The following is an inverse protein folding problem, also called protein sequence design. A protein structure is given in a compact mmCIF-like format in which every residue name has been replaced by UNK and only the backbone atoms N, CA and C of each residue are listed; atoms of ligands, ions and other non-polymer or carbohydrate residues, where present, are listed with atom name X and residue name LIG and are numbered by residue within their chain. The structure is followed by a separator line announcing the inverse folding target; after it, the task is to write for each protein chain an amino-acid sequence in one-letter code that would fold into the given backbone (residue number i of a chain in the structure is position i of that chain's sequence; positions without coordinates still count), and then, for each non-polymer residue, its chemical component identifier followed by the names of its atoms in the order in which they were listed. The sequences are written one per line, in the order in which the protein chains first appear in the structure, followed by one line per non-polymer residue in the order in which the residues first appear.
data_IF_127134263368
#
_entry.id   IF_127134263368
#
_cell.length_a   1.000
_cell.length_b   1.000
_cell.length_c   1.000
_cell.angle_alpha   90.00
_cell.angle_beta   90.00
_cell.angle_gamma   90.00
#
_symmetry.space_group_name_H-M   'P 1'
#
loop_
_entity.id
_entity.type
_entity.pdbx_description
1 polymer ?
#
# COMPACT_ATOMS: atom_id res chain seq x y z
N UNK A 1 19.18 -15.04 -19.72
CA UNK A 1 18.34 -14.95 -21.12
C UNK A 1 18.30 -13.50 -20.90
N UNK A 2 18.53 -12.50 -21.86
CA UNK A 2 18.61 -11.08 -21.89
C UNK A 2 17.21 -10.47 -20.89
N UNK A 3 17.25 -9.62 -20.27
CA UNK A 3 16.16 -8.68 -20.09
C UNK A 3 14.76 -8.23 -20.60
N UNK A 4 13.48 -8.40 -20.68
CA UNK A 4 13.05 -7.66 -21.26
C UNK A 4 12.63 -6.23 -20.96
N UNK A 5 12.26 -6.42 -19.68
CA UNK A 5 12.48 -4.96 -18.76
C UNK A 5 13.55 -4.70 -17.93
N UNK A 6 13.38 -3.23 -17.64
CA UNK A 6 15.01 -2.52 -16.98
C UNK A 6 14.28 -2.69 -15.64
N UNK A 7 15.34 -2.90 -14.74
CA UNK A 7 15.27 -2.87 -13.01
C UNK A 7 14.56 -2.14 -12.36
N UNK A 8 14.62 -1.03 -12.78
CA UNK A 8 14.01 0.37 -12.16
C UNK A 8 12.58 0.11 -12.33
N UNK A 9 12.26 -0.36 -13.26
CA UNK A 9 10.43 -0.75 -13.40
C UNK A 9 9.79 -1.49 -12.56
N UNK A 10 10.36 -2.50 -12.32
CA UNK A 10 9.82 -3.60 -11.38
C UNK A 10 9.62 -3.16 -10.08
N UNK A 11 8.53 -3.58 -9.51
CA UNK A 11 7.87 -3.29 -8.14
C UNK A 11 7.34 -4.81 -7.64
N UNK A 12 8.54 -5.11 -6.39
CA UNK A 12 7.76 -6.48 -5.88
C UNK A 12 7.42 -6.59 -4.50
N UNK A 13 6.03 -6.93 -4.62
CA UNK A 13 5.62 -6.09 -3.47
C UNK A 13 4.74 -7.23 -2.87
N UNK A 14 4.11 -6.80 -1.06
CA UNK A 14 3.80 -8.37 -0.62
C UNK A 14 2.12 -7.09 -0.22
N UNK A 15 1.33 -7.95 -0.23
CA UNK A 15 -0.01 -7.57 0.66
C UNK A 15 0.00 -8.28 2.03
N UNK A 16 0.16 -7.52 3.11
CA UNK A 16 0.01 -7.70 3.95
C UNK A 16 -1.04 -7.88 4.89
N UNK A 17 -1.81 -7.93 5.82
CA UNK A 17 -3.45 -7.97 6.49
C UNK A 17 -3.50 -8.80 8.08
N UNK A 18 -4.43 -8.55 8.87
CA UNK A 18 -5.29 -9.46 9.60
C UNK A 18 -6.35 -9.85 8.59
N UNK A 19 -6.56 -11.40 9.09
CA UNK A 19 -7.51 -12.33 8.72
C UNK A 19 -8.82 -11.11 8.36
N UNK A 20 -10.26 -11.40 7.68
CA UNK A 20 -11.26 -10.62 7.01
C UNK A 20 -10.73 -9.19 6.57
N UNK A 21 -9.29 -8.42 6.77
CA UNK A 21 -8.99 -6.87 6.53
C UNK A 21 -9.34 -6.72 4.78
N UNK A 22 -9.79 -7.66 4.01
CA UNK A 22 -9.91 -7.55 2.71
C UNK A 22 -8.99 -7.80 1.66
N UNK A 23 -8.13 -8.60 2.19
CA UNK A 23 -6.94 -8.67 1.55
C UNK A 23 -6.50 -9.55 -0.03
N UNK A 24 -7.28 -10.42 0.03
CA UNK A 24 -7.68 -10.92 -1.04
C UNK A 24 -8.20 -10.73 -2.19
N UNK A 25 -9.55 -9.73 -1.67
CA UNK A 25 -10.53 -8.90 -2.48
C UNK A 25 -9.99 -7.66 -2.86
N UNK A 26 -8.47 -6.96 -2.54
CA UNK A 26 -7.77 -5.99 -2.90
C UNK A 26 -6.81 -6.18 -3.64
N UNK A 27 -6.41 -7.46 -3.70
CA UNK A 27 -5.54 -8.30 -4.56
C UNK A 27 -6.15 -8.52 -6.19
N UNK A 28 -7.70 -8.99 -5.96
CA UNK A 28 -8.27 -9.46 -7.14
C UNK A 28 -8.55 -7.96 -8.01
N UNK A 29 -8.85 -6.98 -7.08
CA UNK A 29 -9.05 -5.70 -8.31
C UNK A 29 -8.01 -5.13 -8.56
N UNK A 30 -6.54 -5.15 -7.89
CA UNK A 30 -5.57 -5.10 -8.34
C UNK A 30 -5.73 -5.34 -9.45
N UNK A 31 -6.29 -7.27 -9.99
CA UNK A 31 -5.66 -8.05 -11.05
C UNK A 31 -6.67 -7.39 -12.31
N UNK A 32 -8.11 -7.02 -11.82
CA UNK A 32 -8.93 -6.19 -12.59
C UNK A 32 -8.57 -4.89 -13.67
N UNK A 33 -8.16 -4.07 -12.37
CA UNK A 33 -7.25 -2.87 -13.07
C UNK A 33 -6.63 -2.51 -14.02
N UNK A 34 -5.41 -3.97 -13.72
CA UNK A 34 -4.36 -3.74 -14.33
C UNK A 34 -4.66 -4.45 -15.71
N UNK A 35 -6.14 -5.14 -15.65
CA UNK A 35 -6.57 -5.69 -17.06
C UNK A 35 -6.22 -7.29 -17.20
N UNK A 36 -5.22 -7.25 -16.35
CA UNK A 36 -5.20 -9.21 -15.78
C UNK A 36 -6.63 -10.32 -15.95
N UNK A 37 -6.97 -10.03 -15.30
CA UNK A 37 -8.44 -10.83 -15.19
C UNK A 37 -9.84 -9.48 -15.78
N UNK A 38 -10.47 -9.87 -16.57
CA UNK A 38 -11.38 -9.66 -17.32
C UNK A 38 -12.83 -9.57 -16.96
N UNK A 39 -12.67 -10.18 -15.52
CA UNK A 39 -13.95 -10.58 -14.59
C UNK A 39 -13.32 -9.95 -13.28
N UNK A 40 -14.05 -8.88 -12.61
CA UNK A 40 -14.20 -9.29 -10.61
C UNK A 40 -14.77 -10.52 -10.59
N UNK A 41 -13.82 -11.08 -9.37
CA UNK A 41 -13.59 -12.48 -9.29
C UNK A 41 -14.71 -11.97 -7.42
N UNK A 42 -15.17 -12.77 -6.78
CA UNK A 42 -15.84 -12.22 -5.48
C UNK A 42 -15.06 -13.33 -5.03
N UNK A 43 -14.33 -13.23 -3.86
CA UNK A 43 -13.78 -14.34 -2.49
C UNK A 43 -15.06 -15.52 -2.10
N UNK A 44 -16.46 -14.86 -1.72
CA UNK A 44 -17.51 -15.71 -1.22
C UNK A 44 -17.77 -16.56 -2.06
N UNK A 45 -17.73 -16.19 -3.48
CA UNK A 45 -18.61 -17.35 -4.51
C UNK A 45 -17.35 -18.44 -5.36
N UNK A 46 -15.99 -18.41 -4.35
CA UNK A 46 -14.97 -19.38 -4.61
C UNK A 46 -14.39 -19.35 -5.55
N UNK A 47 -14.70 -17.52 -6.64
CA UNK A 47 -14.31 -17.29 -7.70
C UNK A 47 -12.65 -16.25 -7.63
N UNK A 48 -12.03 -16.44 -6.28
CA UNK A 48 -10.52 -15.57 -6.20
C UNK A 48 -9.58 -16.38 -6.79
N UNK A 49 -8.79 -15.93 -7.77
CA UNK A 49 -8.13 -16.77 -8.71
C UNK A 49 -6.62 -16.65 -7.89
N UNK A 50 -6.50 -15.73 -6.59
CA UNK A 50 -5.37 -16.12 -6.13
C UNK A 50 -6.02 -17.45 -4.93
N UNK A 51 -6.96 -17.85 -4.50
CA UNK A 51 -7.09 -18.75 -3.41
C UNK A 51 -7.51 -20.12 -4.42
N UNK A 52 -6.10 -20.71 -4.93
CA UNK A 52 -6.55 -22.10 -5.97
C UNK A 52 -6.82 -23.01 -5.13
N UNK A 53 -6.29 -23.53 -3.74
CA UNK A 53 -6.59 -24.49 -3.19
C UNK A 53 -8.06 -24.89 -2.81
N UNK A 54 -8.58 -26.20 -2.56
CA UNK A 54 -10.15 -26.08 -2.14
C UNK A 54 -10.81 -25.81 -0.69
N UNK A 55 -9.97 -25.94 -0.38
CA UNK A 55 -9.31 -25.82 1.02
C UNK A 55 -9.54 -24.10 1.41
N UNK A 56 -9.08 -23.29 0.81
CA UNK A 56 -8.46 -22.06 0.71
C UNK A 56 -9.88 -21.40 0.35
N UNK A 57 -10.47 -22.12 -0.50
CA UNK A 57 -12.05 -21.71 -1.08
C UNK A 57 -13.30 -21.94 -0.58
N UNK A 58 -13.24 -23.09 0.17
CA UNK A 58 -14.08 -23.89 1.44
C UNK A 58 -13.69 -22.71 2.71
N UNK A 59 -12.67 -22.34 3.38
CA UNK A 59 -12.77 -21.56 4.26
C UNK A 59 -12.92 -20.25 4.05
N UNK A 60 -12.49 -19.57 2.68
CA UNK A 60 -12.45 -17.93 2.68
C UNK A 60 -10.96 -17.57 2.98
N UNK A 61 -10.18 -18.31 3.36
CA UNK A 61 -9.23 -17.45 3.88
C UNK A 61 -7.41 -18.02 2.54
N UNK A 62 -6.58 -17.39 2.97
CA UNK A 62 -5.91 -17.49 2.41
C UNK A 62 -4.69 -18.52 3.42
N UNK A 63 -4.00 -19.35 2.53
CA UNK A 63 -3.26 -20.33 3.23
C UNK A 63 -1.99 -20.75 2.60
N UNK A 64 -1.84 -20.62 0.92
CA UNK A 64 -0.66 -20.51 0.48
C UNK A 64 -0.20 -18.72 -0.20
N UNK A 65 1.13 -18.72 -0.20
CA UNK A 65 1.13 -17.18 -0.88
C UNK A 65 1.03 -17.57 -2.57
N UNK A 66 0.35 -17.10 -3.38
CA UNK A 66 0.87 -17.28 -4.27
C UNK A 66 1.17 -16.03 -5.06
N UNK A 67 2.05 -15.65 -6.16
CA UNK A 67 2.93 -14.79 -7.10
C UNK A 67 2.13 -14.65 -8.31
N UNK A 68 1.53 -13.11 -8.86
CA UNK A 68 1.45 -12.95 -9.91
C UNK A 68 2.16 -12.21 -10.80
N UNK A 69 1.83 -11.46 -11.69
CA UNK A 69 2.63 -10.90 -12.78
C UNK A 69 1.27 -9.69 -13.39
N UNK A 70 1.19 -8.41 -13.06
CA UNK A 70 0.35 -7.68 -13.96
C UNK A 70 1.64 -6.25 -14.09
N UNK A 71 0.49 -4.92 -14.96
CA UNK A 71 1.39 -3.98 -15.54
C UNK A 71 0.60 -3.01 -14.92
N UNK A 72 1.17 -1.69 -14.64
CA UNK A 72 0.39 -0.75 -13.98
C UNK A 72 1.40 0.97 -14.79
N UNK A 73 1.20 1.66 -15.06
CA UNK A 73 1.70 2.60 -15.61
C UNK A 73 3.05 2.53 -16.27
N UNK A 74 3.10 1.31 -16.93
CA UNK A 74 4.45 1.14 -17.94
C UNK A 74 5.19 0.58 -16.85
N UNK A 75 5.01 -0.10 -15.59
CA UNK A 75 5.96 -1.07 -14.65
C UNK A 75 5.19 -2.13 -14.61
N UNK A 76 6.15 -3.11 -14.19
CA UNK A 76 5.92 -4.34 -13.63
C UNK A 76 5.61 -5.01 -12.48
N UNK A 77 4.37 -5.25 -12.02
CA UNK A 77 4.21 -5.40 -10.52
C UNK A 77 3.82 -6.85 -10.10
N UNK A 78 5.13 -7.42 -9.67
CA UNK A 78 5.02 -8.96 -8.77
C UNK A 78 4.64 -8.75 -7.63
N UNK A 79 3.39 -8.93 -7.80
CA UNK A 79 2.19 -9.34 -5.84
C UNK A 79 2.19 -10.36 -5.41
N UNK A 80 2.92 -10.84 -4.19
CA UNK A 80 2.92 -11.68 -3.51
C UNK A 80 1.84 -11.52 -2.24
N UNK A 81 0.89 -12.29 -2.61
CA UNK A 81 -0.25 -12.30 -1.73
C UNK A 81 -0.25 -13.41 -0.52
N UNK A 82 0.10 -12.91 0.80
CA UNK A 82 0.63 -13.33 1.75
C UNK A 82 -0.29 -13.80 2.82
N UNK A 83 -0.66 -15.09 3.48
CA UNK A 83 -1.52 -15.54 5.09
C UNK A 83 -1.93 -14.58 5.50
N UNK A 84 -3.07 -14.39 6.02
CA UNK A 84 -2.81 -13.03 7.16
C UNK A 84 -3.39 -14.07 8.43
N UNK A 85 -3.62 -15.02 8.49
CA UNK A 85 -3.90 -16.14 9.48
C UNK A 85 -2.03 -16.60 10.38
N UNK A 86 -2.39 -16.72 11.78
CA UNK A 86 -1.23 -16.57 12.70
C UNK A 86 -0.42 -17.72 12.31
N UNK A 87 -1.72 -19.15 12.08
CA UNK A 87 -0.88 -20.31 11.78
C UNK A 87 0.22 -20.62 10.58
N UNK A 88 -0.26 -19.37 9.88
CA UNK A 88 0.71 -19.76 8.82
C UNK A 88 2.08 -18.28 8.49
N UNK A 89 2.48 -18.02 10.05
CA UNK A 89 3.41 -17.20 10.21
C UNK A 89 4.82 -17.55 9.66
N UNK A 90 5.21 -18.68 9.58
CA UNK A 90 6.29 -18.93 8.70
C UNK A 90 6.48 -18.77 7.33
N UNK A 91 4.95 -18.72 6.49
CA UNK A 91 4.78 -18.31 5.09
C UNK A 91 4.92 -16.89 4.99
N UNK A 92 4.35 -15.98 5.81
CA UNK A 92 4.53 -14.59 5.75
C UNK A 92 6.15 -14.14 5.98
N UNK A 93 6.71 -14.95 6.97
CA UNK A 93 8.21 -14.12 7.18
C UNK A 93 9.24 -14.84 6.27
N UNK A 94 8.73 -15.98 5.30
CA UNK A 94 9.48 -16.20 3.90
C UNK A 94 8.86 -15.78 2.75
N UNK A 95 7.86 -15.03 2.65
CA UNK A 95 7.29 -13.89 1.64
C UNK A 95 8.36 -12.09 1.68
N UNK A 96 8.24 -12.12 2.91
CA UNK A 96 8.88 -10.43 3.46
C UNK A 96 10.68 -10.44 3.22
N UNK A 97 11.20 -11.97 3.32
CA UNK A 97 12.20 -11.88 2.65
C UNK A 97 12.31 -11.93 1.38
N UNK A 98 11.47 -12.14 0.16
CA UNK A 98 11.67 -12.17 -0.69
C UNK A 98 11.01 -10.59 -1.26
N UNK A 99 10.62 -10.05 -0.37
CA UNK A 99 9.40 -8.93 -0.92
C UNK A 99 10.47 -7.47 -0.74
N UNK A 100 10.59 -6.85 -2.00
CA UNK A 100 11.44 -5.21 -1.98
C UNK A 100 10.33 -4.07 -1.14
N UNK A 101 9.19 -4.54 -1.19
CA UNK A 101 7.97 -3.45 -0.49
C UNK A 101 6.98 -4.71 0.12
N UNK A 102 6.21 -3.73 0.97
CA UNK A 102 4.74 -4.14 1.25
C UNK A 102 3.48 -3.18 1.41
N UNK A 103 2.23 -3.93 1.26
CA UNK A 103 1.11 -3.01 1.52
C UNK A 103 0.02 -3.56 2.67
N UNK A 104 0.52 -2.87 3.30
CA UNK A 104 -0.70 -3.56 4.57
C UNK A 104 -1.73 -2.85 4.97
N UNK A 105 -2.76 -3.40 5.15
CA UNK A 105 -3.95 -3.19 4.91
C UNK A 105 -4.47 -3.68 6.25
N UNK A 106 -5.15 -2.59 6.68
CA UNK A 106 -6.53 -2.16 8.08
C UNK A 106 -7.64 -2.60 7.68
N UNK A 107 -8.42 -3.00 8.58
CA UNK A 107 -10.01 -2.69 8.53
C UNK A 107 -10.36 -1.55 9.13
N UNK A 108 -10.96 -0.25 8.73
CA UNK A 108 -11.25 0.88 8.82
C UNK A 108 -11.88 0.90 10.29
N UNK A 109 -12.92 -0.36 10.84
CA UNK A 109 -13.48 -0.30 11.76
C UNK A 109 -12.50 -0.95 13.05
N UNK A 110 -11.78 -1.88 12.98
CA UNK A 110 -10.66 -2.38 14.07
C UNK A 110 -9.43 -1.48 14.01
N UNK A 111 -8.93 -0.89 12.48
CA UNK A 111 -7.33 -0.25 12.60
C UNK A 111 -6.33 -1.58 13.24
N UNK A 112 -5.27 -1.27 13.75
CA UNK A 112 -4.30 -1.94 14.13
C UNK A 112 -4.69 -3.20 14.73
N UNK A 113 -4.73 -4.32 14.77
CA UNK A 113 -5.09 -5.46 15.57
C UNK A 113 -3.94 -6.02 16.42
N UNK A 114 -4.04 -7.35 16.90
CA UNK A 114 -2.64 -7.99 17.70
C UNK A 114 -2.09 -8.74 17.08
N UNK A 115 -2.63 -9.47 15.51
CA UNK A 115 -2.07 -9.85 14.51
C UNK A 115 -0.95 -9.09 13.63
N UNK A 116 -1.55 -7.71 13.47
CA UNK A 116 -1.32 -6.86 12.23
C UNK A 116 0.00 -5.95 13.27
N UNK A 117 -0.05 -6.29 14.29
CA UNK A 117 1.69 -6.03 14.98
C UNK A 117 2.47 -6.95 14.58
N UNK A 118 2.31 -8.70 14.75
CA UNK A 118 2.94 -9.46 14.76
C UNK A 118 3.44 -9.72 13.38
N UNK A 119 2.66 -9.17 11.96
CA UNK A 119 3.15 -9.23 10.94
C UNK A 119 3.77 -7.85 10.77
N UNK A 120 3.79 -6.51 11.14
CA UNK A 120 4.44 -5.54 11.64
C UNK A 120 6.11 -5.47 12.03
N UNK A 121 6.09 -6.52 12.82
CA UNK A 121 7.45 -6.53 13.30
C UNK A 121 7.96 -7.59 12.51
N UNK A 122 7.80 -8.50 11.87
CA UNK A 122 8.06 -9.44 10.92
C UNK A 122 8.80 -8.26 9.82
N UNK A 123 8.06 -7.40 9.43
CA UNK A 123 8.34 -6.34 8.34
C UNK A 123 9.35 -5.53 8.88
N UNK A 124 9.48 -5.46 10.27
CA UNK A 124 10.45 -4.43 10.69
C UNK A 124 11.64 -5.42 10.97
N UNK A 125 12.22 -6.48 11.29
CA UNK A 125 12.80 -7.45 10.82
C UNK A 125 13.94 -7.34 9.95
N UNK A 126 13.24 -7.20 8.64
CA UNK A 126 13.38 -7.28 7.29
C UNK A 126 13.92 -6.14 6.59
N UNK A 127 13.96 -4.81 7.51
CA UNK A 127 13.48 -3.36 7.05
C UNK A 127 12.54 -3.24 5.39
N UNK A 128 11.97 -3.89 5.56
CA UNK A 128 10.66 -4.08 4.33
C UNK A 128 9.73 -2.66 4.21
N UNK A 129 10.32 -1.80 3.73
CA UNK A 129 9.45 -0.43 3.14
C UNK A 129 7.83 -0.71 2.53
N UNK A 130 7.49 0.06 3.46
CA UNK A 130 5.73 -0.73 3.53
C UNK A 130 5.30 1.10 3.57
N UNK A 131 3.49 0.76 3.27
CA UNK A 131 2.26 1.92 3.16
C UNK A 131 1.40 0.85 3.81
N UNK A 132 0.64 2.02 4.02
CA UNK A 132 -0.85 1.53 4.85
C UNK A 132 -2.07 1.60 3.68
N UNK A 133 -3.16 0.54 3.56
CA UNK A 133 -4.63 0.95 2.98
C UNK A 133 -5.06 0.95 4.03
N UNK A 134 -5.82 1.36 4.28
CA UNK A 134 -7.24 1.54 5.57
C UNK A 134 -8.35 1.33 4.37
N UNK A 135 -8.70 0.20 4.47
CA UNK A 135 -9.71 -0.86 3.93
C UNK A 135 -11.02 -0.61 4.56
N UNK A 136 -12.27 -1.14 3.26
CA UNK A 136 -13.46 -0.86 4.12
C UNK A 136 -14.06 0.10 4.91
N UNK A 137 -13.94 1.61 3.69
CA UNK A 137 -13.81 2.74 4.18
C UNK A 137 -16.01 2.61 3.82
N UNK A 138 -16.58 1.61 3.54
CA UNK A 138 -17.65 1.69 3.54
C UNK A 138 -18.80 1.21 4.10
N UNK A 139 -17.77 0.63 5.70
CA UNK A 139 -18.58 -0.33 6.66
C UNK A 139 -18.53 0.35 7.52
N UNK A 140 -20.02 0.57 8.22
CA UNK A 140 -20.62 0.81 9.65
C UNK A 140 -19.21 0.77 10.50
N UNK A 141 -19.33 2.46 11.40
CA UNK A 141 -18.00 2.44 12.02
C UNK A 141 -16.60 2.25 11.38
N UNK A 142 -16.61 2.28 9.85
CA UNK A 142 -15.59 2.89 9.61
C UNK A 142 -14.73 4.21 9.93
N UNK A 143 -13.68 4.32 10.61
CA UNK A 143 -13.16 5.84 11.16
C UNK A 143 -11.58 5.68 10.51
N UNK A 144 -11.40 6.45 9.49
CA UNK A 144 -9.66 6.73 9.12
C UNK A 144 -8.72 7.27 10.49
N UNK A 145 -9.28 8.61 11.05
CA UNK A 145 -8.35 8.82 12.18
C UNK A 145 -8.78 8.09 13.17
N UNK A 146 -9.38 7.48 13.76
CA UNK A 146 -8.85 6.28 14.44
C UNK A 146 -7.92 5.45 14.24
N UNK A 147 -8.20 4.24 13.02
CA UNK A 147 -6.92 3.95 12.38
C UNK A 147 -6.18 4.17 12.17
N UNK A 148 -5.47 5.96 11.61
CA UNK A 148 -4.40 6.38 11.58
C UNK A 148 -3.89 6.49 13.25
N UNK A 149 -4.30 6.71 14.35
CA UNK A 149 -4.59 7.12 15.53
C UNK A 149 -3.86 6.24 16.12
N UNK A 150 -4.45 4.46 15.60
CA UNK A 150 -3.85 3.07 16.29
C UNK A 150 -2.53 2.81 15.84
N UNK A 151 -2.32 3.03 14.11
CA UNK A 151 -1.18 2.96 13.66
C UNK A 151 -0.41 3.65 14.27
N UNK A 152 -0.27 4.58 14.61
CA UNK A 152 0.83 5.78 15.71
C UNK A 152 0.78 5.25 17.06
N UNK A 153 -0.06 4.72 17.71
CA UNK A 153 -0.43 4.29 19.25
C UNK A 153 0.14 2.73 19.26
N UNK A 154 -0.26 1.69 18.41
CA UNK A 154 0.08 0.55 18.65
C UNK A 154 1.39 0.07 18.28
N UNK A 155 1.83 0.53 16.53
CA UNK A 155 2.83 -0.03 15.70
C UNK A 155 4.09 0.83 16.44
N UNK A 156 3.96 1.89 16.75
CA UNK A 156 5.12 3.22 16.80
C UNK A 156 5.63 3.89 15.70
N UNK A 157 4.70 3.92 14.34
CA UNK A 157 4.73 3.93 12.71
C UNK A 157 4.92 5.76 12.83
N UNK A 158 5.48 5.74 12.48
CA UNK A 158 5.60 7.39 11.45
C UNK A 158 4.30 7.68 10.02
N UNK A 159 3.09 7.48 10.84
CA UNK A 159 1.87 7.17 9.73
C UNK A 159 2.26 9.10 9.07
N UNK A 160 2.29 9.05 7.73
CA UNK A 160 1.79 10.14 7.20
C UNK A 160 0.59 9.76 6.28
N UNK A 161 -0.32 11.17 6.28
CA UNK A 161 -1.75 10.68 5.74
C UNK A 161 -1.35 11.31 4.33
N UNK A 162 -1.58 10.64 3.66
CA UNK A 162 -1.43 10.95 1.80
C UNK A 162 -2.84 11.14 1.81
N UNK A 163 -3.96 10.92 2.04
CA UNK A 163 -5.50 11.18 1.38
C UNK A 163 -6.50 11.37 2.76
N UNK A 164 -7.62 11.59 2.25
CA UNK A 164 -8.57 11.99 3.14
C UNK A 164 -9.92 11.58 2.70
N UNK A 165 -10.67 11.15 3.61
CA UNK A 165 -11.51 10.45 2.98
C UNK A 165 -13.04 11.24 2.82
N UNK A 166 -13.68 10.82 1.78
CA UNK A 166 -14.92 12.27 1.77
C UNK A 166 -16.19 11.40 1.77
N UNK A 167 -16.76 11.54 2.86
CA UNK A 167 -17.69 10.79 3.45
C UNK A 167 -17.08 9.65 4.23
N UNK A 168 -18.43 8.83 5.06
CA UNK A 168 -17.89 7.65 5.55
C UNK A 168 -19.33 6.68 5.44
N UNK A 169 -18.61 5.68 5.34
CA UNK A 169 -19.33 4.08 5.60
C UNK A 169 -20.08 3.93 4.73
N UNK A 170 -21.63 4.23 3.93
CA UNK A 170 -22.55 4.02 3.07
C UNK A 170 -22.38 5.51 2.06
N UNK A 171 -21.56 6.64 2.43
CA UNK A 171 -21.97 7.71 1.91
C UNK A 171 -19.87 8.36 1.84
N UNK A 172 -19.37 7.22 1.42
CA UNK A 172 -17.85 7.02 1.22
C UNK A 172 -18.21 7.53 -0.44
N UNK A 173 -17.52 7.90 -0.83
CA UNK A 173 -17.80 8.63 -2.71
C UNK A 173 -16.53 8.85 -3.07
N UNK A 174 -15.41 8.83 -2.28
CA UNK A 174 -13.61 9.69 -2.91
C UNK A 174 -13.32 9.67 -1.68
N UNK A 175 -11.63 10.12 -2.52
CA UNK A 175 -10.85 10.53 -1.63
C UNK A 175 -10.36 11.93 -1.92
N UNK A 176 -9.37 12.76 -0.63
CA UNK A 176 -8.63 13.88 -1.07
C UNK A 176 -7.46 13.13 -1.15
N UNK A 177 -6.67 13.39 -2.48
CA UNK A 177 -5.00 13.52 -2.78
C UNK A 177 -4.54 14.95 -1.93
N UNK A 178 -3.45 14.81 -0.94
CA UNK A 178 -2.97 15.66 -0.27
C UNK A 178 -1.74 16.14 -1.04
N UNK A 179 -0.91 15.27 -1.23
CA UNK A 179 0.07 15.48 -2.18
C UNK A 179 -0.24 16.97 -3.80
N UNK A 180 -1.21 16.32 -4.11
CA UNK A 180 -2.08 16.99 -5.31
C UNK A 180 -3.09 18.08 -5.23
N UNK A 181 -3.45 17.90 -4.00
CA UNK A 181 -4.05 18.64 -3.56
C UNK A 181 -5.32 18.71 -4.77
N UNK A 182 -6.30 17.71 -5.01
CA UNK A 182 -7.35 17.35 -5.33
C UNK A 182 -8.07 16.32 -4.94
N UNK A 183 -9.59 16.46 -5.71
CA UNK A 183 -10.17 14.85 -4.88
C UNK A 183 -10.85 14.06 -6.21
N UNK A 184 -10.17 12.65 -5.98
CA UNK A 184 -10.94 11.62 -6.67
C UNK A 184 -12.56 11.19 -6.16
N UNK A 185 -13.57 11.10 -6.96
CA UNK A 185 -14.72 10.75 -6.43
C UNK A 185 -15.55 9.95 -7.44
N UNK A 186 -15.70 8.64 -7.35
CA UNK A 186 -15.99 7.61 -7.87
C UNK A 186 -17.76 7.88 -7.67
N UNK A 187 -18.03 8.01 -8.82
CA UNK A 187 -19.49 7.49 -9.38
C UNK A 187 -20.80 6.48 -8.97
N UNK A 188 -21.22 6.65 -8.46
CA UNK A 188 -22.11 5.32 -8.32
C UNK A 188 -22.84 4.84 -9.19
N UNK A 189 -22.54 5.06 -10.42
CA UNK A 189 -23.01 5.03 -12.13
C UNK A 189 -22.38 4.16 -12.79
N UNK A 190 -21.15 4.24 -12.31
CA UNK A 190 -19.74 4.01 -13.19
C UNK A 190 -19.67 2.63 -13.10
N UNK A 191 -19.05 1.81 -14.18
CA UNK A 191 -18.82 0.43 -14.91
C UNK A 191 -18.01 0.22 -13.72
N UNK A 192 -18.04 -0.42 -12.69
CA UNK A 192 -17.39 -1.72 -11.34
C UNK A 192 -16.74 -0.74 -10.46
N UNK A 193 -16.52 1.28 -10.44
CA UNK A 193 -15.59 1.71 -10.32
C UNK A 193 -14.40 2.25 -11.32
N UNK A 194 -14.21 1.25 -12.54
CA UNK A 194 -13.06 1.54 -13.36
C UNK A 194 -12.85 2.76 -13.64
N UNK A 195 -13.00 4.17 -13.66
CA UNK A 195 -13.05 5.52 -14.05
C UNK A 195 -13.93 6.30 -12.35
N UNK A 196 -12.57 7.27 -12.08
CA UNK A 196 -13.08 8.56 -11.01
C UNK A 196 -12.83 9.47 -11.75
N UNK A 197 -13.38 10.55 -11.38
CA UNK A 197 -12.98 12.11 -11.85
C UNK A 197 -12.19 12.36 -10.54
N UNK A 198 -11.51 13.58 -11.29
CA UNK A 198 -10.38 14.39 -10.95
C UNK A 198 -11.24 16.08 -10.53
N UNK A 199 -11.92 16.25 -9.05
CA UNK A 199 -12.80 17.53 -9.22
C UNK A 199 -12.05 17.89 -7.96
N UNK A 200 -12.25 19.31 -7.36
CA UNK A 200 -11.63 20.26 -6.72
C UNK A 200 -12.03 19.42 -5.16
N UNK A 201 -11.78 19.75 -4.17
CA UNK A 201 -11.48 19.54 -3.18
C UNK A 201 -13.15 20.27 -2.30
N UNK A 202 -14.07 19.12 -1.81
CA UNK A 202 -15.36 19.93 -1.70
C UNK A 202 -15.11 21.19 -0.37
N UNK A 203 -15.66 21.66 -0.49
CA UNK A 203 -15.69 23.11 0.32
C UNK A 203 -15.56 22.98 2.38
N UNK A 204 -16.45 21.69 2.07
CA UNK A 204 -16.29 21.33 3.75
C UNK A 204 -15.05 20.14 4.02
N UNK A 205 -14.33 19.95 3.60
CA UNK A 205 -13.26 19.42 3.48
C UNK A 205 -12.18 20.14 3.19
N UNK A 206 -12.14 21.59 2.46
CA UNK A 206 -10.54 22.64 2.13
C UNK A 206 -10.02 23.08 3.36
N UNK A 207 -10.54 23.51 4.56
CA UNK A 207 -9.52 24.13 5.84
C UNK A 207 -9.00 22.39 6.24
N UNK A 208 -9.90 21.34 6.30
CA UNK A 208 -9.09 20.00 6.85
C UNK A 208 -7.72 19.51 6.09
N UNK A 209 -8.27 19.76 4.43
CA UNK A 209 -7.18 19.26 3.51
C UNK A 209 -5.93 20.39 3.77
N UNK A 210 -6.15 21.85 3.82
CA UNK A 210 -5.24 22.62 3.93
C UNK A 210 -4.30 22.07 5.33
N UNK A 211 -4.79 21.78 6.40
CA UNK A 211 -3.87 21.60 7.42
C UNK A 211 -3.49 20.28 7.69
N UNK A 212 -3.91 18.91 6.79
CA UNK A 212 -3.18 17.69 7.08
C UNK A 212 -2.14 17.85 5.88
N UNK A 213 -1.97 18.86 4.99
CA UNK A 213 -1.08 19.21 3.85
C UNK A 213 -0.27 19.85 4.20
N UNK A 214 -0.36 20.40 5.35
CA UNK A 214 1.01 21.67 5.65
C UNK A 214 1.46 20.41 6.49
N UNK A 215 1.35 20.10 7.62
CA UNK A 215 1.36 18.64 8.38
C UNK A 215 2.36 17.57 7.59
N UNK A 216 1.71 17.47 6.60
CA UNK A 216 2.48 16.23 5.19
C UNK A 216 3.93 17.12 4.87
N UNK A 217 3.88 18.51 4.23
CA UNK A 217 4.64 19.45 3.66
C UNK A 217 6.16 19.23 5.24
N UNK A 218 5.42 19.71 6.23
CA UNK A 218 5.84 19.68 7.40
C UNK A 218 7.38 18.20 7.94
N UNK A 219 5.90 17.14 7.74
CA UNK A 219 7.00 15.41 7.59
C UNK A 219 7.84 15.35 6.85
N UNK A 220 7.67 15.75 5.45
CA UNK A 220 8.28 15.43 4.33
C UNK A 220 9.76 16.69 3.93
N UNK A 221 9.69 17.47 4.50
CA UNK A 221 10.95 18.55 4.42
C UNK A 221 11.56 18.24 5.67
N UNK A 222 11.78 17.16 6.84
CA UNK A 222 12.77 16.14 7.52
C UNK A 222 13.14 15.46 7.02
N UNK A 223 13.11 15.26 6.17
CA UNK A 223 14.00 13.84 5.04
C UNK A 223 14.88 14.70 4.01
N UNK A 224 15.44 15.85 4.42
CA UNK A 224 16.23 16.82 3.28
C UNK A 224 16.65 18.09 3.45
N UNK A 225 17.47 18.43 3.95
CA UNK A 225 18.38 19.37 5.11
C UNK A 225 18.31 20.92 4.01
N UNK A 226 18.41 20.63 2.89
CA UNK A 226 18.32 21.78 1.93
C UNK A 226 16.80 22.22 1.47
N UNK A 227 15.61 20.98 1.74
CA UNK A 227 14.57 21.87 1.64
C UNK A 227 14.10 21.75 2.39
N UNK A 228 14.34 21.44 3.85
CA UNK A 228 14.00 22.33 5.24
C UNK A 228 14.34 23.53 5.08
N UNK A 229 15.28 24.07 5.17
CA UNK A 229 16.01 24.97 5.02
C UNK A 229 15.17 26.67 3.95
N UNK A 230 14.85 25.60 2.72
CA UNK A 230 14.00 26.90 1.58
C UNK A 230 12.57 26.42 2.57
N UNK A 231 11.93 26.16 3.44
CA UNK A 231 10.53 25.74 4.02
C UNK A 231 10.85 26.83 4.55
N UNK A 232 11.63 27.03 5.53
CA UNK A 232 11.96 28.31 6.57
C UNK A 232 11.66 29.18 6.00
N UNK A 233 12.46 29.56 5.02
CA UNK A 233 12.25 31.12 4.60
C UNK A 233 10.68 30.76 3.57
N UNK A 234 10.26 30.22 3.63
CA UNK A 234 8.81 30.15 2.90
C UNK A 234 8.50 29.78 1.74
N UNK A 235 9.78 28.89 1.01
CA UNK A 235 9.85 28.63 -0.25
C UNK A 235 8.80 27.03 0.11
N UNK A 236 7.77 26.79 -0.51
CA UNK A 236 7.03 25.91 -0.65
C UNK A 236 7.94 24.57 -1.62
N UNK A 237 7.67 23.57 -1.44
CA UNK A 237 8.18 22.25 -1.76
C UNK A 237 7.17 22.05 -3.09
N UNK A 238 7.47 21.63 -4.66
CA UNK A 238 7.08 21.35 -5.65
C UNK A 238 6.89 20.07 -5.44
N UNK A 239 5.42 19.26 -6.00
CA UNK A 239 4.69 18.17 -6.11
C UNK A 239 5.53 17.18 -6.29
N UNK A 240 6.62 17.47 -7.59
CA UNK A 240 7.76 16.52 -7.36
C UNK A 240 9.00 16.23 -6.30
N UNK A 241 9.06 17.05 -5.84
CA UNK A 241 9.81 17.26 -4.46
C UNK A 241 9.28 16.74 -3.90
N UNK A 242 7.86 16.67 -3.07
CA UNK A 242 7.31 16.27 -1.94
C UNK A 242 7.20 14.43 -2.40
N UNK A 243 6.58 14.62 -3.68
CA UNK A 243 6.93 12.72 -3.81
C UNK A 243 8.16 12.28 -4.29
N UNK A 244 9.21 12.81 -4.07
CA UNK A 244 10.41 12.09 -4.03
C UNK A 244 10.91 12.09 -2.99
N UNK A 245 10.85 12.46 -2.30
CA UNK A 245 10.54 13.25 -0.57
C UNK A 245 10.12 12.08 0.34
N UNK A 246 8.62 11.34 -0.21
CA UNK A 246 8.42 10.59 0.50
C UNK A 246 8.66 9.39 0.02
N UNK A 247 9.06 9.37 -1.28
CA UNK A 247 9.90 7.88 -1.56
C UNK A 247 11.00 7.64 -0.97
N UNK A 248 11.77 8.71 -0.67
CA UNK A 248 12.85 8.80 0.14
C UNK A 248 12.61 8.12 1.42
N UNK A 249 11.91 8.75 2.32
CA UNK A 249 11.50 8.42 3.83
C UNK A 249 10.69 6.93 3.71
N UNK A 250 9.88 6.72 2.33
CA UNK A 250 9.16 5.08 2.51
C UNK A 250 10.28 4.00 2.38
N UNK A 251 11.28 4.37 1.43
CA UNK A 251 12.48 3.19 1.09
C UNK A 251 13.36 3.00 2.32
N UNK A 252 13.68 4.21 3.63
CA UNK A 252 14.52 3.89 4.39
C UNK A 252 13.23 3.67 5.51
N UNK A 253 11.95 3.12 5.97
CA UNK A 253 11.86 2.70 6.67
C UNK A 253 11.15 4.03 7.48
N UNK A 254 11.22 4.87 7.34
CA UNK A 254 10.93 6.33 8.35
C UNK A 254 9.72 7.04 8.27
N UNK A 255 9.46 6.89 7.18
CA UNK A 255 7.71 7.42 6.81
C UNK A 255 6.97 6.25 6.32
N UNK A 256 5.89 6.52 6.80
CA UNK A 256 4.54 5.34 6.57
C UNK A 256 3.52 5.96 5.65
N UNK A 257 3.83 6.18 4.47
CA UNK A 257 1.97 6.55 4.03
C UNK A 257 1.04 5.60 3.92
N UNK A 258 -0.10 6.56 4.37
CA UNK A 258 -1.28 6.05 4.77
C UNK A 258 -2.39 6.40 3.21
N UNK A 259 -3.54 5.64 2.88
CA UNK A 259 -3.90 5.85 2.01
C UNK A 259 -5.26 5.02 2.39
N UNK A 260 -6.34 5.01 1.53
CA UNK A 260 -7.92 4.93 2.26
C UNK A 260 -8.75 4.66 1.15
N UNK A 261 -9.65 3.47 1.19
CA UNK A 261 -10.70 3.45 0.18
C UNK A 261 -11.65 2.05 0.58
N UNK A 262 -11.98 1.83 -0.27
CA UNK A 262 -12.77 0.28 -0.36
C UNK A 262 -12.87 -0.70 -1.60
N UNK A 263 -12.37 -1.47 -1.35
CA UNK A 263 -11.71 -2.66 -2.12
C UNK A 263 -12.92 -2.94 -2.77
N UNK A 264 -14.50 -3.43 -2.08
CA UNK A 264 -15.51 -3.86 -2.11
C UNK A 264 -16.14 -3.30 -3.08
N UNK A 265 -16.21 -1.74 -2.63
CA UNK A 265 -16.72 -0.61 -4.10
C UNK A 265 -16.07 -0.21 -4.73
N UNK A 266 -14.72 -0.54 -4.59
CA UNK A 266 -14.16 -0.30 -6.21
C UNK A 266 -14.00 1.14 -5.79
N UNK A 267 -13.77 1.60 -4.85
CA UNK A 267 -13.42 3.20 -4.58
C UNK A 267 -11.71 3.26 -3.93
N UNK A 268 -10.71 3.66 -4.12
CA UNK A 268 -9.68 4.08 -4.04
C UNK A 268 -8.50 3.25 -3.90
N UNK A 269 -8.40 2.08 -4.68
CA UNK A 269 -7.66 0.95 -5.57
C UNK A 269 -6.80 1.49 -6.52
N UNK A 270 -7.46 2.48 -7.24
CA UNK A 270 -6.21 2.68 -8.70
C UNK A 270 -5.41 4.17 -8.10
N UNK A 271 -5.38 4.79 -6.79
CA UNK A 271 -4.83 5.92 -6.50
C UNK A 271 -3.74 5.07 -5.48
N UNK A 272 -4.33 3.89 -4.94
CA UNK A 272 -2.83 2.85 -4.24
C UNK A 272 -2.27 2.35 -5.35
N UNK A 273 -2.79 1.68 -6.62
CA UNK A 273 -1.65 1.64 -7.16
C UNK A 273 -0.68 2.57 -7.69
N UNK A 274 -1.10 3.93 -8.11
CA UNK A 274 -0.22 4.99 -8.59
C UNK A 274 0.71 5.06 -7.07
N UNK A 275 0.46 5.15 -5.96
CA UNK A 275 1.02 5.00 -4.77
C UNK A 275 2.55 3.68 -4.86
N UNK A 276 1.90 2.87 -5.35
CA UNK A 276 2.86 1.48 -5.17
C UNK A 276 3.78 1.71 -6.38
N UNK A 277 3.34 2.23 -7.55
CA UNK A 277 4.66 2.47 -7.99
C UNK A 277 5.55 3.86 -8.06
N UNK A 278 4.91 5.25 -7.22
CA UNK A 278 5.27 6.16 -6.96
C UNK A 278 6.60 6.29 -5.72
N UNK A 279 6.06 5.52 -4.77
CA UNK A 279 6.86 5.65 -3.47
C UNK A 279 7.33 4.56 -2.93
N UNK A 280 6.64 3.09 -3.30
CA UNK A 280 7.27 1.64 -2.79
C UNK A 280 8.77 1.33 -3.91
N UNK A 281 9.77 0.86 -3.46
CA UNK A 281 11.05 0.33 -4.17
C UNK A 281 10.87 -0.51 -5.31
N UNK A 282 12.11 0.08 -6.00
CA UNK A 282 12.76 -0.87 -7.22
C UNK A 282 13.33 -1.67 -6.52
N UNK A 283 13.75 -3.16 -7.26
CA UNK A 283 14.78 -4.01 -6.99
C UNK A 283 16.40 -3.27 -6.54
N UNK A 284 16.06 -2.25 -7.34
CA UNK A 284 17.97 -1.56 -7.49
C UNK A 284 17.99 -0.84 -6.03
N UNK A 285 16.65 -0.27 -5.23
CA UNK A 285 16.54 0.45 -3.65
C UNK A 285 16.97 0.05 -2.49
N UNK A 286 16.51 -1.13 -2.63
CA UNK A 286 16.70 -2.75 -1.89
C UNK A 286 18.35 -2.96 -1.81
N UNK A 287 18.90 -2.63 -0.12
CA UNK A 287 20.15 -3.37 -0.62
C UNK A 287 20.04 -4.97 -0.82
N UNK A 288 21.44 -5.22 -0.96
CA UNK A 288 21.85 -6.88 -1.99
C UNK A 288 21.57 -7.80 -1.09
N UNK A 289 21.66 -8.70 -0.68
CA UNK A 289 20.71 -9.81 0.35
C UNK A 289 22.39 -10.32 0.52
N UNK A 290 22.87 -10.57 1.71
CA UNK A 290 23.73 -11.52 2.14
C UNK A 290 23.29 -12.80 2.34
N UNK A 291 24.83 -13.62 2.05
CA UNK A 291 24.85 -15.25 2.18
C UNK A 291 26.17 -15.54 2.13
N UNK A 292 26.51 -16.53 2.53
CA UNK A 292 27.51 -16.98 2.35
C UNK A 292 27.21 -17.81 1.51
N UNK A 293 28.92 -17.95 0.81
CA UNK A 293 29.33 -18.70 -0.13
C UNK A 293 30.15 -20.56 -0.59
N UNK A 294 29.17 -21.31 -0.69
CA UNK A 294 29.11 -22.42 -0.10
C UNK A 294 30.38 -23.45 -0.21
N UNK A 295 31.53 -22.71 -1.43
CA UNK A 295 32.62 -23.07 -1.85
C UNK A 295 33.65 -22.48 -0.87
N UNK A 296 33.88 -21.40 -0.37
CA UNK A 296 34.26 -20.68 -0.12
C UNK A 296 34.07 -20.67 1.87
N UNK A 297 32.89 -20.44 2.02
CA UNK A 297 32.42 -20.19 3.39
C UNK A 297 32.59 -18.83 3.57
N UNK A 298 32.88 -17.60 2.66
CA UNK A 298 33.44 -16.23 2.90
C UNK A 298 31.49 -15.78 2.87
N UNK A 299 31.42 -14.69 3.39
CA UNK A 299 30.31 -13.96 3.25
C UNK A 299 30.26 -13.05 1.67
N UNK A 300 29.15 -13.01 1.08
CA UNK A 300 28.75 -12.29 -0.12
C UNK A 300 27.81 -12.19 -0.25
N UNK A 301 27.59 -11.08 -1.46
CA UNK A 301 26.35 -10.33 -1.16
C UNK A 301 25.53 -10.52 -2.78
N UNK A 302 23.93 -10.31 -2.74
CA UNK A 302 24.09 -10.90 -4.17
C UNK A 302 22.99 -9.80 -4.27
N UNK A 303 23.68 -8.76 -5.11
CA UNK A 303 22.92 -7.72 -6.48
C UNK A 303 21.65 -8.38 -6.62
N UNK A 304 21.02 -7.17 -7.39
CA UNK A 304 19.96 -7.45 -7.68
C UNK A 304 19.96 -7.31 -8.93
N UNK A 305 19.98 -8.71 -9.84
CA UNK A 305 20.47 -9.27 -11.10
C UNK A 305 19.66 -9.78 -11.98
#
# INVERSE_FOLDING_TARGET
MAREYKLEDYRNFGIMAHIDAGKTTCTERILYYTGKNHKIAEVHDGAATMDWMEQEQERGITITSAATTCFWRDKRLNIIDTPGHVDFTIEVERSLRVLDGAVALLDANAGVEPQTETVWRQADKYNVPRMIFINKMDKIGADFYASVASVRKRLGANALEMQLPIGAENEFKGVVDLVKMCAYVWEDTSDLGASYETVEIPAELADKAAEYHEKLIEAVVEMDDDVMEAYFEGNMPSVEQIQALIRKGTIACEIVPIFCGTAFKNKGVQPLLDAVVDYLPSPLDIPAIAGIDLKTGEETVRKAS
#
